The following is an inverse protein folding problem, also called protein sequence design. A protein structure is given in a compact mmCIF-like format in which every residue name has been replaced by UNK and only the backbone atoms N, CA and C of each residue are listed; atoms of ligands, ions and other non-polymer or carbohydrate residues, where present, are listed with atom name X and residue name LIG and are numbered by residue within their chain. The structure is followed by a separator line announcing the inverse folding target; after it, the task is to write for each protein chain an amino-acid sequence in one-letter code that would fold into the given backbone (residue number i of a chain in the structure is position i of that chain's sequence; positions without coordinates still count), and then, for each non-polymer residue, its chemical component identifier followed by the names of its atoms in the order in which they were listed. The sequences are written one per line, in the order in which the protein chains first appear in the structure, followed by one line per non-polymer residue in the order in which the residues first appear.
data_IF_614426223242
#
_entry.id   IF_614426223242
#
_cell.length_a   1.000
_cell.length_b   1.000
_cell.length_c   1.000
_cell.angle_alpha   90.00
_cell.angle_beta   90.00
_cell.angle_gamma   90.00
#
_symmetry.space_group_name_H-M   'P 1'
#
loop_
_entity.id
_entity.type
_entity.pdbx_description
1 polymer ?
#
# COMPACT_ATOMS: atom_id res chain seq x y z
N UNK A 1 -18.14 -1.93 -10.82
CA UNK A 1 -16.66 -3.08 -10.57
C UNK A 1 -16.55 -3.32 -9.49
N UNK A 2 -16.40 -4.19 -9.06
CA UNK A 2 -15.92 -5.04 -7.70
C UNK A 2 -14.57 -4.30 -7.23
N UNK A 3 -14.19 -3.84 -5.80
CA UNK A 3 -13.04 -3.65 -5.88
C UNK A 3 -12.44 -4.92 -5.00
N UNK A 4 -11.53 -5.17 -5.98
CA UNK A 4 -10.18 -6.46 -5.33
C UNK A 4 -10.01 -6.62 -3.98
N UNK A 5 -9.76 -7.70 -3.41
CA UNK A 5 -9.34 -7.38 -1.89
C UNK A 5 -7.91 -8.40 -2.53
N UNK A 6 -6.74 -7.38 -2.24
CA UNK A 6 -5.40 -8.27 -2.17
C UNK A 6 -4.90 -8.73 -0.92
N UNK A 7 -3.78 -9.54 -0.42
CA UNK A 7 -3.30 -9.83 0.40
C UNK A 7 -2.08 -10.37 0.62
N UNK A 8 -1.32 -9.66 1.46
CA UNK A 8 0.20 -10.01 1.85
C UNK A 8 0.52 -10.64 3.12
N UNK A 9 0.80 -12.40 3.14
CA UNK A 9 0.95 -13.33 3.81
C UNK A 9 2.32 -12.65 4.58
N UNK A 10 2.86 -12.16 5.74
CA UNK A 10 3.77 -11.39 6.75
C UNK A 10 4.63 -12.30 7.34
N UNK A 11 5.52 -12.42 6.97
CA UNK A 11 6.41 -13.45 8.24
C UNK A 11 7.84 -12.37 9.01
N UNK A 12 7.77 -12.63 9.89
CA UNK A 12 9.24 -11.90 10.77
C UNK A 12 10.55 -13.05 11.18
N UNK A 13 11.51 -13.01 10.38
CA UNK A 13 12.59 -14.25 10.66
C UNK A 13 12.13 -15.27 10.16
N UNK A 14 11.40 -15.63 9.05
CA UNK A 14 10.37 -16.54 7.85
C UNK A 14 9.80 -17.16 8.97
N UNK A 15 9.13 -16.97 10.29
CA UNK A 15 7.69 -17.25 11.01
C UNK A 15 6.95 -16.50 10.37
N UNK A 16 5.53 -16.91 10.28
CA UNK A 16 4.04 -16.83 9.38
C UNK A 16 4.01 -15.30 10.98
N UNK A 17 3.36 -14.28 10.78
CA UNK A 17 3.02 -13.10 11.44
C UNK A 17 1.67 -13.19 11.21
N UNK A 18 1.39 -12.72 9.91
CA UNK A 18 0.10 -12.07 9.82
C UNK A 18 -0.47 -12.08 8.31
N UNK A 19 -2.06 -12.06 8.02
CA UNK A 19 -2.48 -12.18 6.66
C UNK A 19 -2.93 -10.39 6.96
N UNK A 20 -2.78 -10.00 6.15
CA UNK A 20 -2.73 -8.92 5.74
C UNK A 20 -3.74 -8.13 4.23
N UNK A 21 -5.40 -8.01 4.50
CA UNK A 21 -5.56 -8.00 3.27
C UNK A 21 -6.17 -6.56 2.96
N UNK A 22 -6.12 -6.18 1.57
CA UNK A 22 -6.17 -5.04 1.31
C UNK A 22 -7.06 -4.63 -0.10
N UNK A 23 -8.57 -3.67 0.51
CA UNK A 23 -9.57 -3.61 -0.53
C UNK A 23 -8.59 -2.35 -1.81
N UNK A 24 -8.49 -2.64 -2.49
CA UNK A 24 -8.08 -1.73 -3.50
C UNK A 24 -8.93 -0.73 -4.28
N UNK A 25 -8.83 0.42 -3.95
CA UNK A 25 -10.53 1.32 -4.65
C UNK A 25 -10.45 1.13 -5.66
N UNK A 26 -10.60 0.31 -6.50
CA UNK A 26 -10.78 -0.33 -8.09
C UNK A 26 -11.39 1.32 -8.95
N UNK A 27 -12.66 1.49 -8.13
CA UNK A 27 -13.72 2.73 -8.61
C UNK A 27 -13.23 4.05 -8.34
N UNK A 28 -12.09 4.62 -7.74
CA UNK A 28 -11.06 5.15 -7.61
C UNK A 28 -9.95 6.06 -8.00
N UNK A 29 -9.18 4.53 -8.32
CA UNK A 29 -8.02 3.94 -9.08
C UNK A 29 -7.88 3.04 -9.68
N UNK A 30 -8.04 3.27 -11.13
CA UNK A 30 -8.51 2.22 -11.35
C UNK A 30 -6.94 2.04 -12.34
N UNK A 31 -6.16 2.60 -13.03
CA UNK A 31 -5.15 2.18 -13.48
C UNK A 31 -4.00 1.87 -12.35
N UNK A 32 -3.66 1.94 -11.19
CA UNK A 32 -2.60 2.10 -10.19
C UNK A 32 -3.07 0.57 -9.58
N UNK A 33 -3.99 -0.60 -10.02
CA UNK A 33 -4.44 -1.83 -9.74
C UNK A 33 -3.24 -2.78 -10.96
N UNK A 34 -3.49 -2.56 -12.04
CA UNK A 34 -2.86 -3.24 -12.87
C UNK A 34 -1.00 -3.36 -13.12
N UNK A 35 -0.60 -2.73 -13.11
CA UNK A 35 0.94 -2.45 -13.58
C UNK A 35 1.81 -2.14 -12.07
N UNK A 36 2.01 -3.61 -11.84
CA UNK A 36 4.10 -3.40 -11.48
C UNK A 36 4.09 -3.91 -12.10
N UNK A 37 5.21 -2.96 -12.76
CA UNK A 37 6.41 -2.45 -13.59
C UNK A 37 6.40 -0.95 -14.37
N UNK A 38 5.63 -0.56 -14.60
CA UNK A 38 5.60 0.58 -15.59
C UNK A 38 5.16 2.18 -14.51
N UNK A 39 5.73 3.18 -14.94
CA UNK A 39 5.54 4.42 -14.32
C UNK A 39 4.11 4.86 -14.44
N UNK A 40 3.41 5.12 -13.15
CA UNK A 40 2.28 5.76 -13.19
C UNK A 40 1.74 7.12 -12.70
N UNK A 41 0.83 7.33 -14.06
CA UNK A 41 0.29 8.68 -13.86
C UNK A 41 -0.80 9.04 -11.96
N UNK A 42 -0.17 9.62 -11.13
CA UNK A 42 -0.49 10.11 -10.20
C UNK A 42 -2.26 10.05 -9.79
N UNK A 43 -2.77 9.28 -9.84
CA UNK A 43 -4.33 8.93 -9.45
C UNK A 43 -4.58 9.45 -8.03
N UNK A 44 -4.66 10.79 -8.09
CA UNK A 44 -5.35 11.35 -7.16
C UNK A 44 -5.66 11.57 -5.74
N UNK A 45 -4.80 12.30 -4.95
CA UNK A 45 -4.76 12.26 -3.39
C UNK A 45 -5.70 12.33 -2.64
N UNK A 46 -6.67 11.48 -2.72
CA UNK A 46 -8.01 11.67 -2.38
C UNK A 46 -7.62 11.40 -0.49
N UNK A 47 -7.20 10.37 -0.49
CA UNK A 47 -6.84 9.43 0.34
C UNK A 47 -5.64 10.42 1.30
N UNK A 48 -5.68 10.72 2.85
CA UNK A 48 -4.76 11.43 3.30
C UNK A 48 -3.97 10.40 4.31
N UNK A 49 -3.11 10.65 4.93
CA UNK A 49 -2.09 9.52 5.76
C UNK A 49 -2.54 10.11 7.09
N UNK A 50 -3.77 9.83 7.45
CA UNK A 50 -4.14 10.30 8.90
C UNK A 50 -3.57 9.51 10.11
N UNK A 51 -2.80 8.29 10.04
CA UNK A 51 -2.28 7.60 10.68
C UNK A 51 -1.25 6.14 10.82
N UNK A 52 -1.27 5.65 11.88
CA UNK A 52 -0.52 4.60 11.49
C UNK A 52 -1.25 3.35 10.78
N UNK A 53 -0.28 2.10 10.02
CA UNK A 53 -1.00 0.94 9.23
C UNK A 53 -1.54 1.88 7.79
N UNK A 54 -1.35 3.17 7.32
CA UNK A 54 -2.28 4.09 6.24
C UNK A 54 -0.89 3.27 5.13
N UNK A 55 -1.42 2.70 4.26
CA UNK A 55 -0.28 2.09 2.61
C UNK A 55 -0.47 3.27 1.83
N UNK A 56 0.65 3.53 1.19
CA UNK A 56 1.15 4.88 0.22
C UNK A 56 1.81 4.62 -0.90
N UNK A 57 2.21 4.45 -1.85
CA UNK A 57 3.18 5.05 -3.30
C UNK A 57 4.25 5.18 -2.72
N UNK A 58 5.38 4.62 -3.11
CA UNK A 58 6.65 5.43 -3.12
C UNK A 58 6.56 6.33 -4.46
N UNK A 59 6.83 7.12 -4.50
CA UNK A 59 7.21 7.99 -5.88
C UNK A 59 9.12 8.61 -5.90
N UNK A 60 9.51 8.98 -7.37
CA UNK A 60 11.14 9.81 -6.69
C UNK A 60 10.00 10.83 -7.62
N UNK A 61 9.18 11.53 -7.61
CA UNK A 61 8.64 12.60 -8.19
C UNK A 61 7.76 12.52 -8.94
N UNK A 62 6.62 13.48 -9.28
CA UNK A 62 5.11 13.29 -9.97
C UNK A 62 5.45 12.23 -11.08
N UNK A 63 3.87 11.45 -11.26
CA UNK A 63 4.09 10.06 -12.37
C UNK A 63 5.24 9.50 -12.09
N UNK A 64 5.87 8.39 -10.94
CA UNK A 64 6.94 8.00 -11.16
C UNK A 64 6.29 6.44 -10.23
N UNK A 65 4.86 6.55 -9.65
CA UNK A 65 4.57 5.53 -9.04
C UNK A 65 5.09 4.05 -9.90
N UNK A 66 5.84 2.99 -9.23
CA UNK A 66 5.83 1.67 -9.40
C UNK A 66 5.29 0.71 -8.73
N UNK A 67 5.94 0.01 -8.23
CA UNK A 67 5.74 -1.61 -6.93
C UNK A 67 6.12 -0.94 -6.11
N UNK A 68 6.80 0.25 -5.75
CA UNK A 68 7.08 -0.04 -4.35
C UNK A 68 6.55 0.60 -3.26
N UNK A 69 5.83 0.53 -2.37
CA UNK A 69 5.17 1.58 -1.30
C UNK A 69 5.11 1.22 0.64
N UNK A 70 5.12 2.23 0.89
CA UNK A 70 4.72 2.52 1.99
C UNK A 70 3.64 2.14 3.06
N UNK A 71 4.28 1.82 4.21
CA UNK A 71 3.00 1.49 5.73
C UNK A 71 3.69 2.83 6.63
N UNK A 72 2.85 3.40 6.80
CA UNK A 72 3.02 4.85 7.74
C UNK A 72 2.57 3.96 9.03
N UNK A 73 3.92 4.46 9.81
CA UNK A 73 3.98 4.20 11.46
C UNK A 73 3.22 4.93 12.26
N UNK A 74 2.78 6.51 11.80
CA UNK A 74 2.51 7.74 12.26
C UNK A 74 1.78 8.17 11.31
N UNK A 75 1.00 9.05 11.85
CA UNK A 75 0.19 10.44 11.04
C UNK A 75 1.68 10.97 10.08
N UNK A 76 1.31 11.07 9.12
CA UNK A 76 2.28 11.98 7.82
C UNK A 76 2.02 12.90 6.73
N UNK A 77 1.12 13.55 7.31
CA UNK A 77 0.31 14.52 6.51
C UNK A 77 1.34 15.24 5.64
N UNK A 78 2.16 15.31 5.81
CA UNK A 78 3.23 16.28 4.62
C UNK A 78 3.46 15.78 3.53
N UNK A 79 2.80 13.86 3.45
CA UNK A 79 3.08 13.48 2.25
C UNK A 79 1.34 13.58 1.63
N UNK A 80 0.34 14.41 2.33
CA UNK A 80 -0.76 14.26 1.30
C UNK A 80 -0.66 15.32 0.35
N UNK A 81 -1.15 14.94 -1.21
CA UNK A 81 -1.25 15.42 -1.98
C UNK A 81 0.06 15.33 -3.08
N UNK A 82 1.26 14.49 -2.18
CA UNK A 82 2.34 14.27 -2.86
C UNK A 82 2.79 12.42 -3.07
N UNK A 83 2.21 11.95 -1.85
CA UNK A 83 1.66 10.45 -2.35
C UNK A 83 0.47 9.31 -2.39
N UNK A 84 0.35 8.99 -2.98
CA UNK A 84 -0.92 8.11 -3.02
C UNK A 84 -1.50 7.13 -2.88
N UNK A 85 -2.32 7.40 -1.43
CA UNK A 85 -3.01 6.42 -0.32
C UNK A 85 -3.37 5.33 -0.93
N UNK A 86 -3.41 3.70 -1.05
CA UNK A 86 -4.30 3.42 -1.53
C UNK A 86 -4.90 2.17 -0.52
N UNK A 87 -4.46 2.30 0.53
CA UNK A 87 -5.42 1.12 1.99
C UNK A 87 -4.72 1.02 3.20
N UNK A 88 -5.07 0.40 4.31
CA UNK A 88 -4.63 0.48 5.41
C UNK A 88 -4.13 -0.81 6.24
N UNK A 89 -3.43 -1.37 7.11
CA UNK A 89 -3.29 -2.72 7.16
C UNK A 89 -4.29 -2.56 8.58
N UNK A 90 -4.32 -3.56 8.77
CA UNK A 90 -5.22 -4.42 9.90
C UNK A 90 -4.64 -4.29 11.29
N UNK A 91 -3.60 -4.90 11.78
CA UNK A 91 -2.89 -4.77 12.95
C UNK A 91 -1.14 -5.03 12.88
N UNK A 92 -0.78 -4.64 13.73
CA UNK A 92 0.80 -4.93 14.11
C UNK A 92 2.05 -4.50 14.22
N UNK A 93 2.76 -4.01 15.46
CA UNK A 93 3.90 -3.30 14.61
C UNK A 93 5.37 -4.16 15.28
N UNK A 94 6.00 -3.93 14.60
CA UNK A 94 7.47 -5.05 14.85
C UNK A 94 8.59 -4.18 14.56
N UNK A 95 9.86 -4.92 15.24
CA UNK A 95 11.08 -4.20 14.63
C UNK A 95 12.21 -5.14 13.84
N UNK A 96 11.65 -5.74 13.90
CA UNK A 96 12.32 -7.48 13.03
C UNK A 96 12.27 -7.68 11.40
N UNK A 97 12.98 -8.03 11.25
CA UNK A 97 13.12 -8.27 9.78
C UNK A 97 11.68 -8.43 9.11
N UNK A 98 10.72 -7.77 8.20
CA UNK A 98 9.74 -8.20 7.74
C UNK A 98 9.62 -8.36 5.97
N UNK A 99 8.93 -9.58 5.96
CA UNK A 99 9.08 -9.77 4.42
C UNK A 99 7.85 -10.60 4.31
N UNK A 100 7.32 -10.36 2.73
CA UNK A 100 6.14 -10.56 1.97
C UNK A 100 6.26 -12.37 1.87
N UNK A 101 5.93 -13.30 2.81
CA UNK A 101 5.90 -15.08 2.46
C UNK A 101 4.86 -15.31 1.72
N UNK A 102 3.83 -14.45 1.41
CA UNK A 102 3.14 -15.05 -0.12
C UNK A 102 2.34 -13.77 -0.24
N UNK A 103 2.01 -13.75 -1.23
CA UNK A 103 0.59 -12.40 -2.22
C UNK A 103 -0.51 -12.91 -3.20
N UNK A 104 -1.52 -12.68 -2.81
CA UNK A 104 -2.20 -12.85 -4.37
C UNK A 104 -3.41 -11.86 -4.22
N UNK A 105 -4.55 -12.39 -5.13
CA UNK A 105 -5.91 -11.96 -4.90
C UNK A 105 -6.77 -12.74 -4.40
N UNK A 106 -7.86 -12.55 -3.40
CA UNK A 106 -9.10 -13.17 -2.75
C UNK A 106 -10.33 -12.79 -4.18
#
# INVERSE_FOLDING_TARGET
MVNPIVFFDIAVNSEPLDHVSFKLFANKVPKSRSNYGEKLEDEYFILKHTGPGILSMADAGPNTNSSQFLICSAKIEWLDGKHAVFGKSRNGKTVKKITIADCGQI
#
